data_IF_642017667578
#
_entry.id   IF_642017667578
#
_cell.length_a   1.000
_cell.length_b   1.000
_cell.length_c   1.000
_cell.angle_alpha   90.00
_cell.angle_beta   90.00
_cell.angle_gamma   90.00
#
_symmetry.space_group_name_H-M   'P 1'
#
loop_
_entity.id
_entity.type
_entity.pdbx_description
1 polymer ?
#
# COMPACT_ATOMS: atom_id res chain seq x y z
N UNK A 1 4.57 4.97 -10.48
CA UNK A 1 3.16 5.83 -9.56
C UNK A 1 3.96 7.01 -8.51
N UNK A 2 3.81 8.29 -8.52
CA UNK A 2 4.71 9.16 -7.91
C UNK A 2 3.87 9.53 -6.43
N UNK A 3 4.07 8.55 -5.45
CA UNK A 3 3.76 9.32 -4.17
C UNK A 3 4.24 10.79 -3.58
N UNK A 4 4.21 11.46 -4.73
CA UNK A 4 4.70 12.93 -5.06
C UNK A 4 3.97 13.75 -3.93
N UNK A 5 3.17 13.39 -3.45
CA UNK A 5 2.33 14.44 -3.27
C UNK A 5 1.50 14.64 -1.78
N UNK A 6 2.09 13.77 -0.69
CA UNK A 6 1.75 13.38 0.42
C UNK A 6 2.67 13.17 1.63
N UNK A 7 3.61 14.20 1.20
CA UNK A 7 4.53 14.45 2.31
C UNK A 7 5.12 15.72 2.99
N UNK A 8 4.31 15.24 4.23
CA UNK A 8 4.42 16.36 5.34
C UNK A 8 5.77 16.74 5.69
N UNK A 9 6.20 17.84 5.85
CA UNK A 9 7.35 18.36 6.81
C UNK A 9 7.66 17.53 7.82
N UNK A 10 6.85 16.88 8.23
CA UNK A 10 7.04 16.41 9.51
C UNK A 10 6.92 15.19 9.60
N UNK A 11 7.06 14.13 8.17
CA UNK A 11 7.51 12.99 8.14
C UNK A 11 8.84 12.75 8.67
N UNK A 12 9.23 11.85 9.41
CA UNK A 12 10.52 11.11 9.68
C UNK A 12 11.15 10.55 8.38
N UNK A 13 12.43 10.97 8.03
CA UNK A 13 12.75 9.87 7.04
C UNK A 13 13.08 8.13 7.07
N UNK A 14 12.76 7.71 8.37
CA UNK A 14 12.65 6.64 8.65
C UNK A 14 11.04 6.30 8.28
N UNK A 15 9.94 6.67 8.24
CA UNK A 15 8.43 6.57 7.82
C UNK A 15 8.63 6.85 6.52
N UNK A 16 9.33 7.78 5.86
CA UNK A 16 9.72 7.96 4.34
C UNK A 16 10.08 6.43 3.85
N UNK A 17 10.91 6.12 4.31
CA UNK A 17 11.37 5.18 4.02
C UNK A 17 10.36 3.89 3.46
N UNK A 18 9.23 3.49 4.90
CA UNK A 18 8.22 2.45 5.14
C UNK A 18 7.62 2.79 4.00
N UNK A 19 6.70 4.23 3.64
CA UNK A 19 6.49 4.67 3.10
C UNK A 19 6.70 4.04 1.35
N UNK A 20 8.12 4.42 0.87
CA UNK A 20 8.59 4.47 -0.38
C UNK A 20 8.43 2.63 -0.30
N UNK A 21 9.03 1.33 0.57
CA UNK A 21 8.93 0.45 0.44
C UNK A 21 7.34 -0.29 0.47
N UNK A 22 6.16 0.50 0.86
CA UNK A 22 4.93 0.18 1.08
C UNK A 22 4.10 0.51 -0.62
N UNK A 23 4.94 1.46 -1.16
CA UNK A 23 4.27 1.87 -2.61
C UNK A 23 4.95 0.59 -3.48
N UNK A 24 6.59 0.49 -3.39
CA UNK A 24 7.27 -0.61 -4.11
C UNK A 24 5.99 -1.45 -4.20
N UNK A 25 6.44 -2.27 -3.12
CA UNK A 25 5.30 -3.07 -2.87
C UNK A 25 4.21 -3.61 -3.58
N UNK A 26 3.15 -2.46 -3.23
CA UNK A 26 1.80 -2.29 -4.00
C UNK A 26 1.81 -2.36 -5.51
N UNK A 27 2.93 -1.43 -5.69
CA UNK A 27 3.00 -1.45 -7.61
C UNK A 27 3.75 -2.69 -8.22
N UNK A 28 4.49 -3.34 -7.65
CA UNK A 28 5.81 -4.31 -8.21
C UNK A 28 5.79 -5.41 -7.59
N UNK A 29 3.84 -5.71 -7.36
CA UNK A 29 3.62 -7.40 -6.68
C UNK A 29 4.37 -8.95 -7.44
N UNK A 30 5.28 -9.41 -7.39
CA UNK A 30 5.29 -10.52 -8.10
C UNK A 30 4.78 -11.61 -7.65
N UNK A 31 3.16 -11.75 -8.62
CA UNK A 31 1.85 -12.88 -7.69
C UNK A 31 2.58 -13.92 -7.15
N UNK A 32 3.94 -14.64 -8.08
CA UNK A 32 4.48 -15.58 -7.20
C UNK A 32 5.40 -15.67 -5.86
N UNK A 33 5.30 -14.56 -5.63
CA UNK A 33 5.91 -14.69 -4.24
C UNK A 33 5.49 -14.48 -3.20
N UNK A 34 5.32 -15.30 -1.93
CA UNK A 34 4.97 -15.78 -0.74
C UNK A 34 5.23 -14.58 -0.03
N UNK A 35 6.31 -14.27 0.09
CA UNK A 35 6.82 -13.04 1.20
C UNK A 35 5.88 -12.28 1.28
N UNK A 36 5.24 -11.55 -0.15
CA UNK A 36 4.75 -10.29 -0.34
C UNK A 36 4.09 -9.98 1.21
N UNK A 37 3.11 -10.89 1.54
CA UNK A 37 1.98 -10.85 1.53
C UNK A 37 2.14 -9.89 3.32
N UNK A 38 3.40 -11.33 3.99
CA UNK A 38 3.84 -11.49 5.46
C UNK A 38 4.61 -9.84 5.27
N UNK A 39 5.72 -9.22 3.96
CA UNK A 39 6.22 -7.91 4.12
C UNK A 39 5.31 -7.05 4.03
N UNK A 40 4.23 -7.25 3.42
CA UNK A 40 2.99 -6.17 3.40
C UNK A 40 2.65 -5.58 4.77
N UNK A 41 2.40 -6.97 5.88
CA UNK A 41 1.68 -6.94 6.96
C UNK A 41 2.75 -6.04 8.04
N UNK A 42 4.25 -7.03 8.03
CA UNK A 42 5.42 -6.12 8.90
C UNK A 42 5.67 -4.68 8.33
N UNK A 43 5.26 -4.20 7.15
CA UNK A 43 5.85 -2.32 7.00
C UNK A 43 4.47 -2.00 7.23
N UNK A 44 3.00 -2.33 7.42
CA UNK A 44 1.98 -1.68 7.92
C UNK A 44 2.00 -1.94 8.84
N UNK A 45 2.49 -2.44 9.98
CA UNK A 45 2.27 -2.64 11.55
C UNK A 45 3.85 -1.45 11.65
N UNK A 46 4.92 -1.79 11.03
CA UNK A 46 6.19 -0.89 10.71
C UNK A 46 5.61 0.62 11.34
N UNK A 47 4.80 0.73 9.78
CA UNK A 47 4.14 2.22 9.37
C UNK A 47 3.41 3.20 10.70
N UNK A 48 2.44 2.08 11.08
CA UNK A 48 1.78 2.46 12.56
C UNK A 48 1.97 2.59 13.46
N UNK A 49 3.30 1.94 13.68
CA UNK A 49 3.65 2.61 15.51
C UNK A 49 4.68 3.92 14.83
N UNK A 50 5.25 4.06 13.70
CA UNK A 50 6.24 5.38 13.50
C UNK A 50 4.65 6.01 13.48
N UNK A 51 4.15 6.65 12.77
CA UNK A 51 2.71 7.36 12.47
C UNK A 51 2.59 7.64 14.08
N UNK A 52 1.87 6.66 14.96
CA UNK A 52 1.61 6.93 16.20
C UNK A 52 2.93 7.82 16.91
N UNK A 53 3.69 7.29 16.65
CA UNK A 53 4.66 7.67 17.90
C UNK A 53 4.98 9.37 17.30
N UNK A 54 5.02 9.93 15.88
CA UNK A 54 5.37 11.01 15.66
C UNK A 54 3.97 11.40 16.07
N UNK A 55 2.86 11.44 16.17
CA UNK A 55 1.86 11.89 16.59
C UNK A 55 2.07 12.65 18.19
N UNK A 56 2.62 11.19 18.90
CA UNK A 56 2.75 11.81 20.26
C UNK A 56 3.73 12.84 20.46
N UNK A 57 4.51 12.86 19.61
CA UNK A 57 5.21 14.01 19.61
C UNK A 57 5.37 15.79 19.11
N UNK A 58 4.42 15.52 18.16
CA UNK A 58 4.16 16.87 17.50
C UNK A 58 2.86 17.66 18.66
N UNK A 59 2.79 18.99 18.27
CA UNK A 59 2.17 19.90 19.00
C UNK A 59 1.08 20.84 18.28
N UNK A 60 -0.01 21.30 18.69
CA UNK A 60 -0.40 22.16 17.21
C UNK A 60 0.06 23.32 16.89
N UNK A 61 0.50 23.90 15.77
CA UNK A 61 -0.52 23.00 14.04
C UNK A 61 0.01 22.15 14.05
N UNK A 62 1.65 21.76 13.85
CA UNK A 62 2.00 20.63 13.68
C UNK A 62 1.36 19.05 13.52
N UNK A 63 0.51 18.78 14.73
CA UNK A 63 0.13 17.91 14.72
C UNK A 63 -1.44 18.01 13.87
N UNK A 64 -1.94 18.68 13.58
CA UNK A 64 -3.14 18.20 12.73
C UNK A 64 -2.30 18.58 11.34
N UNK A 65 -1.63 19.00 10.89
CA UNK A 65 -0.73 19.00 9.39
C UNK A 65 -0.75 17.84 9.31
N UNK A 66 0.43 17.13 9.97
CA UNK A 66 0.87 16.15 9.62
C UNK A 66 -0.40 14.60 9.51
N UNK A 67 -1.20 15.00 10.40
CA UNK A 67 -2.88 14.23 10.89
C UNK A 67 -3.14 13.81 9.72
N UNK A 68 -3.21 15.13 8.70
CA UNK A 68 -4.06 15.63 7.68
C UNK A 68 -3.62 14.78 6.33
N UNK A 69 -2.34 14.84 6.10
CA UNK A 69 -1.31 14.46 5.38
C UNK A 69 -1.52 12.70 5.62
N UNK A 70 -0.92 12.33 6.62
CA UNK A 70 -0.94 10.72 6.74
C UNK A 70 -2.17 9.92 6.78
N UNK A 71 -3.49 11.11 6.70
CA UNK A 71 -4.56 10.07 6.67
C UNK A 71 -4.49 10.17 4.98
N UNK A 72 -4.74 11.47 4.35
CA UNK A 72 -4.53 11.30 2.49
C UNK A 72 -3.37 10.13 2.26
N UNK A 73 -2.15 9.42 2.63
CA UNK A 73 -1.43 9.08 2.11
C UNK A 73 -2.03 7.48 2.30
N UNK A 74 -2.31 7.11 3.81
CA UNK A 74 -3.26 5.80 3.81
C UNK A 74 -4.25 5.47 3.09
N UNK A 75 -4.79 6.54 2.71
CA UNK A 75 -5.98 6.53 1.44
C UNK A 75 -5.77 6.20 0.50
N UNK A 76 -4.60 7.04 -0.08
CA UNK A 76 -3.84 6.13 -1.35
C UNK A 76 -3.52 5.04 -1.31
N UNK A 77 -2.97 4.52 0.10
CA UNK A 77 -2.02 3.18 -0.15
C UNK A 77 -3.33 1.96 -0.20
N UNK A 78 -4.78 2.21 0.50
CA UNK A 78 -5.76 1.26 0.55
C UNK A 78 -6.21 1.29 -1.20
N UNK A 79 -6.44 2.39 -1.68
CA UNK A 79 -6.88 2.49 -3.23
C UNK A 79 -5.81 1.66 -3.80
N UNK A 80 -4.20 1.30 -3.58
CA UNK A 80 -3.58 1.03 -4.55
C UNK A 80 -3.76 -0.68 -4.03
N UNK A 81 -4.01 -1.33 -2.88
CA UNK A 81 -4.62 -2.34 -2.07
C UNK A 81 -5.55 -2.87 -2.39
N UNK A 82 -6.57 -1.93 -3.14
CA UNK A 82 -7.69 -2.06 -3.60
C UNK A 82 -7.97 -2.36 -5.37
N UNK A 83 -7.07 -1.72 -5.73
CA UNK A 83 -7.21 -1.97 -7.17
C UNK A 83 -5.95 -3.06 -7.65
N UNK A 84 -5.17 -3.54 -6.40
CA UNK A 84 -4.56 -4.55 -6.73
C UNK A 84 -5.11 -5.75 -6.50
N UNK A 85 -6.12 -5.79 -5.41
CA UNK A 85 -7.17 -7.15 -5.09
C UNK A 85 -8.02 -6.80 -6.32
N UNK A 86 -8.28 -6.04 -6.73
CA UNK A 86 -9.21 -6.17 -8.49
C UNK A 86 -8.96 -6.38 -9.24
N UNK A 87 -7.93 -6.28 -9.76
CA UNK A 87 -7.00 -6.56 -11.05
C UNK A 87 -6.51 -9.02 -10.59
N UNK A 88 -6.52 -9.63 -9.27
CA UNK A 88 -6.15 -10.78 -9.04
C UNK A 88 -7.87 -11.17 -9.50
N UNK A 89 -8.70 -10.60 -9.03
CA UNK A 89 -10.31 -11.24 -9.15
C UNK A 89 -10.62 -11.30 -10.56
N UNK A 90 -9.67 -10.06 -11.42
CA UNK A 90 -10.21 -10.26 -13.13
C UNK A 90 -9.13 -11.19 -13.95
N UNK A 91 -7.58 -11.51 -13.30
CA UNK A 91 -7.08 -11.98 -13.84
C UNK A 91 -7.49 -13.81 -13.55
N UNK A 92 -8.30 -14.30 -12.33
CA UNK A 92 -9.26 -15.39 -11.82
C UNK A 92 -10.20 -15.97 -12.40
N UNK A 93 -11.04 -14.87 -13.02
CA UNK A 93 -12.72 -14.70 -14.08
C UNK A 93 -11.36 -14.81 -15.31
N UNK A 94 -10.31 -14.30 -16.29
CA UNK A 94 -10.18 -14.65 -17.11
C UNK A 94 -9.32 -16.35 -17.30
N UNK A 95 -8.83 -16.45 -16.20
CA UNK A 95 -8.20 -18.02 -16.04
C UNK A 95 -9.58 -19.06 -16.42
N UNK A 96 -10.40 -18.53 -15.72
CA UNK A 96 -11.79 -19.70 -15.68
C UNK A 96 -12.26 -19.68 -16.86
N UNK A 97 -12.51 -18.51 -17.93
CA UNK A 97 -12.82 -18.73 -18.88
C UNK A 97 -11.87 -19.32 -20.39
N UNK A 98 -10.76 -18.74 -19.79
CA UNK A 98 -9.25 -19.81 -20.78
C UNK A 98 -9.54 -21.19 -20.59
N UNK A 99 -10.32 -22.06 -19.52
CA UNK A 99 -10.11 -22.86 -19.28
C UNK A 99 -11.65 -23.94 -20.16
N UNK A 100 -12.49 -23.24 -19.70
CA UNK A 100 -13.66 -23.12 -20.24
C UNK A 100 -13.34 -23.37 -22.08
N UNK A 101 -12.73 -22.53 -22.57
CA UNK A 101 -12.54 -22.48 -24.08
C UNK A 101 -11.79 -23.52 -24.61
N UNK A 102 -10.83 -23.73 -23.64
CA UNK A 102 -9.97 -25.28 -24.12
C UNK A 102 -10.69 -26.03 -24.21
N UNK A 103 -11.21 -26.15 -23.27
CA UNK A 103 -11.92 -28.10 -22.81
C UNK A 103 -13.60 -27.69 -24.10
N UNK A 104 -13.49 -26.84 -24.41
CA UNK A 104 -14.77 -26.98 -25.18
C UNK A 104 -14.20 -27.40 -27.43
N UNK A 105 -12.86 -27.82 -27.07
CA UNK A 105 -12.00 -27.78 -28.48
C UNK A 105 -11.47 -29.17 -28.41
N UNK A 106 -11.89 -30.20 -27.20
CA UNK A 106 -11.31 -31.38 -27.20
C UNK A 106 -12.70 -32.23 -27.19
#
# INVERSE_FOLDING_TARGET
>A
MNLVNTKSPHTTPELERVNLQLAQLLSNQDPENPDNYEQFTQLTETRDKLVKKRLSELQEPQLSEFAKAEYQLNQEFVNMAQSLLSSVKDDLVQFIRGRKAVNRYK
#
